data_IF_265370548624
#
_entry.id   IF_265370548624
#
_cell.length_a   1.000
_cell.length_b   1.000
_cell.length_c   1.000
_cell.angle_alpha   90.00
_cell.angle_beta   90.00
_cell.angle_gamma   90.00
#
_symmetry.space_group_name_H-M   'P 1'
#
loop_
_entity.id
_entity.type
_entity.pdbx_description
1 polymer ?
#
# COMPACT_ATOMS: atom_id res chain seq x y z
N UNK A 1 -6.41 -4.21 -13.91
CA UNK A 1 -6.87 -4.47 -12.62
C UNK A 1 -5.20 -5.02 -12.40
N UNK A 2 -4.29 -4.38 -11.24
CA UNK A 2 -3.21 -5.79 -10.90
C UNK A 2 -2.91 -6.75 -10.81
N UNK A 3 -1.73 -7.53 -10.98
CA UNK A 3 -2.39 -9.16 -11.06
C UNK A 3 -2.68 -9.59 -10.26
N UNK A 4 -2.85 -9.27 -8.90
CA UNK A 4 -3.87 -9.91 -7.86
C UNK A 4 -5.16 -9.37 -7.91
N UNK A 5 -5.50 -8.87 -8.80
CA UNK A 5 -6.91 -8.03 -8.51
C UNK A 5 -7.30 -6.83 -7.13
N UNK A 6 -5.91 -6.33 -7.09
CA UNK A 6 -5.96 -5.23 -6.09
C UNK A 6 -6.01 -4.52 -6.37
N UNK A 7 -6.97 -3.27 -6.35
CA UNK A 7 -6.63 -1.48 -6.55
C UNK A 7 -5.70 -0.96 -5.60
N UNK A 8 -4.63 -0.97 -6.33
CA UNK A 8 -3.99 0.18 -6.13
C UNK A 8 -3.80 1.92 -6.19
N UNK A 9 -3.70 2.71 -4.93
CA UNK A 9 -4.09 3.91 -5.17
C UNK A 9 -2.42 4.56 -4.38
N UNK A 10 -1.58 4.84 -5.56
CA UNK A 10 -0.35 5.23 -5.54
C UNK A 10 -0.72 6.34 -5.26
N UNK A 11 0.28 7.56 -4.07
CA UNK A 11 0.32 8.63 -4.09
C UNK A 11 2.10 9.36 -4.68
N UNK A 12 1.41 10.49 -5.34
CA UNK A 12 2.32 11.68 -5.84
C UNK A 12 2.45 12.91 -6.01
N UNK A 13 3.12 13.64 -5.61
CA UNK A 13 3.26 15.52 -6.41
C UNK A 13 4.26 15.32 -7.48
N UNK A 14 5.05 14.77 -8.06
CA UNK A 14 5.25 14.73 -9.23
C UNK A 14 4.89 13.80 -10.24
N UNK A 15 5.04 14.87 -11.76
CA UNK A 15 3.93 14.51 -12.26
C UNK A 15 4.43 13.00 -13.21
N UNK A 16 5.88 13.36 -13.40
CA UNK A 16 6.49 12.45 -13.79
C UNK A 16 5.94 10.86 -13.61
N UNK A 17 6.05 10.57 -12.41
CA UNK A 17 5.99 9.60 -11.35
C UNK A 17 4.38 8.97 -10.92
N UNK A 18 3.22 10.21 -10.91
CA UNK A 18 1.73 9.87 -11.73
C UNK A 18 1.62 8.97 -13.17
N UNK A 19 2.50 9.66 -14.29
CA UNK A 19 2.63 8.89 -15.59
C UNK A 19 3.09 7.48 -15.37
N UNK A 20 4.37 7.50 -14.56
CA UNK A 20 5.06 6.28 -14.49
C UNK A 20 4.18 5.06 -13.37
N UNK A 21 3.80 5.15 -12.56
CA UNK A 21 2.81 4.59 -11.62
C UNK A 21 1.32 4.32 -12.37
N UNK A 22 1.08 4.68 -13.22
CA UNK A 22 -0.07 4.39 -14.18
C UNK A 22 0.67 3.27 -15.13
N UNK A 23 1.34 3.31 -15.96
CA UNK A 23 1.99 2.72 -16.92
C UNK A 23 2.72 1.41 -16.45
N UNK A 24 1.68 0.49 -15.69
CA UNK A 24 1.88 -0.49 -15.41
C UNK A 24 1.38 -2.34 -16.47
N UNK A 25 0.84 -1.54 -17.24
CA UNK A 25 0.30 -2.38 -17.74
C UNK A 25 0.73 -2.98 -19.21
N UNK A 26 1.91 -2.90 -19.40
CA UNK A 26 2.71 -3.24 -20.74
C UNK A 26 3.58 -4.47 -20.16
N UNK A 27 3.69 -4.70 -18.69
CA UNK A 27 4.18 -5.63 -18.45
C UNK A 27 3.62 -6.65 -17.57
N UNK A 28 3.84 -8.17 -17.00
CA UNK A 28 3.50 -9.12 -16.07
C UNK A 28 4.33 -9.39 -15.72
N UNK A 29 4.34 -9.66 -14.20
CA UNK A 29 5.67 -10.50 -13.19
C UNK A 29 5.44 -11.78 -13.58
N UNK A 30 6.40 -12.95 -13.50
CA UNK A 30 6.29 -14.21 -13.37
C UNK A 30 5.49 -14.84 -12.70
N UNK A 31 5.36 -15.87 -12.86
CA UNK A 31 5.28 -16.75 -11.45
C UNK A 31 6.03 -16.70 -10.18
N UNK A 32 7.38 -17.12 -10.71
CA UNK A 32 8.70 -16.88 -9.93
C UNK A 32 8.66 -15.91 -9.42
N UNK A 33 8.75 -14.47 -9.74
CA UNK A 33 8.67 -13.19 -9.40
C UNK A 33 6.97 -12.74 -8.20
N UNK A 34 6.59 -13.40 -8.84
CA UNK A 34 5.39 -13.54 -7.28
C UNK A 34 5.34 -14.24 -6.42
N UNK A 35 6.31 -15.17 -6.55
CA UNK A 35 6.24 -16.15 -5.21
C UNK A 35 7.53 -15.63 -4.43
N UNK A 36 8.93 -14.95 -5.21
CA UNK A 36 9.54 -13.88 -4.67
C UNK A 36 9.25 -12.92 -3.99
N UNK A 37 7.95 -12.23 -4.20
CA UNK A 37 7.78 -11.32 -3.58
C UNK A 37 7.17 -11.58 -2.48
N UNK A 38 6.01 -12.46 -2.23
CA UNK A 38 5.23 -12.98 -1.22
C UNK A 38 5.94 -13.82 -0.03
N UNK A 39 8.11 -13.72 -0.64
CA UNK A 39 8.51 -14.24 0.77
C UNK A 39 9.20 -13.20 1.68
N UNK A 40 8.51 -11.81 1.01
CA UNK A 40 9.42 -10.54 1.67
C UNK A 40 7.86 -10.07 3.08
N UNK A 41 6.88 -10.58 2.83
CA UNK A 41 5.71 -10.24 3.79
C UNK A 41 6.26 -10.77 5.29
N UNK A 42 6.14 -9.58 6.33
CA UNK A 42 6.11 -9.82 7.85
C UNK A 42 5.20 -10.02 8.68
N UNK A 43 4.01 -9.60 7.87
CA UNK A 43 2.76 -10.15 8.64
C UNK A 43 2.41 -9.05 9.39
N UNK A 44 3.19 -7.72 10.09
CA UNK A 44 3.39 -6.85 10.43
C UNK A 44 2.81 -5.22 9.32
N UNK A 45 2.11 -4.45 10.00
CA UNK A 45 1.82 -3.53 9.18
C UNK A 45 2.95 -2.36 9.69
N UNK A 46 3.34 -1.25 8.82
CA UNK A 46 4.44 -0.25 8.71
C UNK A 46 4.63 0.68 10.00
N UNK A 47 2.86 0.83 9.92
CA UNK A 47 2.58 2.07 10.99
C UNK A 47 2.58 1.56 12.59
N UNK A 48 1.32 1.35 12.59
CA UNK A 48 1.14 0.34 13.64
C UNK A 48 -0.76 -1.07 13.89
N UNK A 49 -0.43 -1.35 14.91
CA UNK A 49 -1.48 -2.33 15.02
C UNK A 49 -2.84 -1.55 14.75
N UNK A 50 -3.95 -1.88 14.87
CA UNK A 50 -5.92 -1.24 14.87
C UNK A 50 -5.81 -1.89 15.99
N UNK A 51 -5.40 -3.36 16.52
CA UNK A 51 -5.37 -3.87 18.14
C UNK A 51 -5.15 -3.17 19.09
N UNK A 52 -4.35 -2.52 18.77
CA UNK A 52 -3.55 -1.55 20.23
C UNK A 52 -4.81 -0.55 20.56
N UNK A 53 -5.07 -0.86 22.12
CA UNK A 53 -5.70 -0.37 22.16
C UNK A 53 -5.78 1.39 22.62
N UNK A 54 -4.18 1.40 23.12
CA UNK A 54 -3.64 2.94 23.31
C UNK A 54 -3.91 3.64 21.64
N UNK A 55 -3.47 2.93 20.23
CA UNK A 55 -3.52 3.51 18.88
C UNK A 55 -4.99 3.88 18.97
N UNK A 56 -5.77 2.95 18.94
CA UNK A 56 -7.49 3.31 18.95
C UNK A 56 -8.08 4.37 20.19
N UNK A 57 -7.46 4.91 20.80
CA UNK A 57 -7.76 5.88 21.95
C UNK A 57 -7.17 7.03 21.64
N UNK A 58 -5.76 7.15 20.58
CA UNK A 58 -5.26 8.11 20.33
C UNK A 58 -6.08 8.67 18.93
N UNK A 59 -6.83 7.57 18.38
CA UNK A 59 -7.15 8.05 17.44
C UNK A 59 -8.82 8.43 17.43
N UNK A 60 -9.36 7.77 18.27
CA UNK A 60 -10.71 8.04 18.23
C UNK A 60 -11.05 10.32 19.34
N UNK A 61 -9.52 10.43 20.12
CA UNK A 61 -9.39 11.61 20.39
C UNK A 61 -8.98 12.78 19.97
N UNK A 62 -8.93 12.14 18.46
CA UNK A 62 -8.10 12.79 17.16
C UNK A 62 -8.70 14.32 16.75
N UNK A 63 -8.93 15.37 17.07
CA UNK A 63 -9.98 16.52 16.82
C UNK A 63 -9.09 17.68 15.64
N UNK A 64 -9.63 17.45 13.96
CA UNK A 64 -9.11 17.90 13.68
C UNK A 64 -9.84 19.69 13.33
N UNK A 65 -9.83 20.69 13.58
CA UNK A 65 -10.85 22.14 12.79
C UNK A 65 -10.20 22.07 11.32
N UNK A 66 -11.44 21.92 11.01
CA UNK A 66 -11.65 21.47 9.55
C UNK A 66 -13.40 22.11 8.70
#
# INVERSE_FOLDING_TARGET
>A
MTQRGIVAIPKSVHKERIVENFNIFDFALSQEDMEMIATLDTKKSLFFSHNDPEIVKWLCNRKFDI
#
